data_IF_517704216747
#
_entry.id   IF_517704216747
#
_cell.length_a   1.000
_cell.length_b   1.000
_cell.length_c   1.000
_cell.angle_alpha   90.00
_cell.angle_beta   90.00
_cell.angle_gamma   90.00
#
_symmetry.space_group_name_H-M   'P 1'
#
loop_
_entity.id
_entity.type
_entity.pdbx_description
1 polymer ?
#
# COMPACT_ATOMS: atom_id res chain seq x y z
N UNK A 1 28.61 -5.34 -26.18
CA UNK A 1 26.89 -5.18 -25.85
C UNK A 1 26.85 -5.20 -24.01
N UNK A 2 26.86 -4.35 -23.57
CA UNK A 2 26.56 -4.50 -21.88
C UNK A 2 24.79 -5.14 -22.15
N UNK A 3 24.62 -5.79 -21.28
CA UNK A 3 23.24 -6.42 -20.41
C UNK A 3 23.44 -6.43 -19.29
N UNK A 4 22.37 -6.08 -18.47
CA UNK A 4 21.96 -6.25 -17.35
C UNK A 4 20.79 -7.23 -17.17
N UNK A 5 20.58 -8.29 -16.40
CA UNK A 5 19.61 -9.01 -15.82
C UNK A 5 19.17 -8.67 -14.51
N UNK A 6 18.00 -7.98 -14.47
CA UNK A 6 17.70 -7.66 -12.73
C UNK A 6 15.97 -8.52 -12.64
N UNK A 7 15.82 -8.69 -11.16
CA UNK A 7 14.54 -9.50 -11.27
C UNK A 7 13.34 -8.38 -11.79
N UNK A 8 12.48 -9.21 -12.38
CA UNK A 8 11.07 -8.67 -12.90
C UNK A 8 9.98 -7.78 -11.98
N UNK A 9 9.89 -6.89 -11.62
CA UNK A 9 9.18 -6.29 -11.00
C UNK A 9 7.42 -5.89 -11.48
N UNK A 10 6.33 -5.92 -11.12
CA UNK A 10 5.15 -6.20 -11.43
C UNK A 10 4.44 -5.24 -12.37
N UNK A 11 5.41 -3.39 -11.49
CA UNK A 11 4.48 -1.94 -11.62
C UNK A 11 5.55 -1.36 -11.07
N UNK A 12 5.47 -0.26 -11.83
CA UNK A 12 5.60 1.15 -10.90
C UNK A 12 5.25 1.71 -9.89
N UNK A 13 5.43 2.54 -9.39
CA UNK A 13 4.77 3.64 -7.87
C UNK A 13 4.06 4.63 -9.15
N UNK A 14 4.48 5.35 -10.10
CA UNK A 14 4.27 5.89 -11.01
C UNK A 14 2.65 5.69 -12.04
N UNK A 15 2.80 4.58 -11.59
CA UNK A 15 1.52 3.67 -12.66
C UNK A 15 0.40 3.47 -11.39
N UNK A 16 0.71 3.28 -10.45
CA UNK A 16 0.27 3.38 -9.08
C UNK A 16 -0.98 4.65 -8.99
N UNK A 17 0.43 5.28 -8.93
CA UNK A 17 -0.30 7.04 -8.50
C UNK A 17 -1.39 7.80 -9.39
N UNK A 18 -0.94 7.23 -10.75
CA UNK A 18 -1.91 7.62 -11.42
C UNK A 18 -3.48 6.82 -11.95
N UNK A 19 -3.26 5.29 -11.88
CA UNK A 19 -4.51 4.81 -11.02
C UNK A 19 -5.15 5.40 -9.92
N UNK A 20 -4.88 5.72 -8.99
CA UNK A 20 -5.41 6.21 -8.14
C UNK A 20 -5.84 7.41 -8.11
N UNK A 21 -4.85 8.42 -9.12
CA UNK A 21 -5.90 9.65 -9.32
C UNK A 21 -6.81 9.80 -10.30
N UNK A 22 -6.97 8.88 -10.89
CA UNK A 22 -8.19 8.47 -11.85
C UNK A 22 -9.12 7.70 -11.04
N UNK A 23 -9.32 7.48 -10.11
CA UNK A 23 -9.98 6.06 -9.56
C UNK A 23 -10.75 4.73 -10.12
N UNK A 24 -9.33 4.27 -10.61
CA UNK A 24 -9.27 3.04 -11.37
C UNK A 24 -9.09 2.23 -10.28
N UNK A 25 -9.23 0.53 -10.99
CA UNK A 25 -8.25 -0.58 -9.88
C UNK A 25 -6.92 -0.28 -9.88
N UNK A 26 -6.30 -0.60 -8.19
CA UNK A 26 -5.01 -0.28 -8.04
C UNK A 26 -4.23 -1.62 -8.41
N UNK A 27 -2.94 -1.57 -8.85
CA UNK A 27 -2.21 -2.73 -9.29
C UNK A 27 -1.57 -3.32 -8.33
N UNK A 28 -1.87 -3.08 -7.09
CA UNK A 28 -1.43 -3.62 -5.89
C UNK A 28 -2.72 -2.95 -4.49
N UNK A 29 -2.90 -3.26 -3.63
CA UNK A 29 -3.44 -3.09 -2.17
C UNK A 29 -2.42 -2.89 -0.95
N UNK A 30 -1.84 -1.29 -0.90
CA UNK A 30 -0.99 -1.44 0.17
C UNK A 30 -1.27 -0.17 0.51
N UNK A 31 -1.49 -0.12 1.52
CA UNK A 31 -1.55 1.31 2.65
C UNK A 31 -0.05 2.28 2.15
N UNK A 32 -0.65 3.27 2.11
CA UNK A 32 0.50 4.59 1.68
C UNK A 32 1.62 4.56 2.70
N UNK A 33 1.20 4.26 3.94
CA UNK A 33 2.26 4.61 4.97
C UNK A 33 3.25 3.67 4.79
N UNK A 34 3.23 2.07 4.21
CA UNK A 34 3.60 0.49 4.19
C UNK A 34 4.21 1.06 2.58
N UNK A 35 3.99 1.38 2.22
CA UNK A 35 4.47 1.44 0.70
C UNK A 35 5.71 2.63 0.76
N UNK A 36 5.49 3.74 2.21
CA UNK A 36 6.43 4.54 2.16
C UNK A 36 7.53 4.27 3.24
N UNK A 37 7.41 3.32 4.23
CA UNK A 37 8.76 2.43 4.78
C UNK A 37 9.14 1.31 3.73
N UNK A 38 8.28 1.33 2.98
CA UNK A 38 9.23 -0.01 2.36
C UNK A 38 10.50 0.80 1.33
N UNK A 39 10.05 1.98 0.73
CA UNK A 39 10.88 2.75 0.14
C UNK A 39 12.17 3.10 0.84
N UNK A 40 11.77 4.13 1.97
CA UNK A 40 12.44 4.66 2.80
C UNK A 40 13.95 3.45 3.56
N UNK A 41 13.41 2.20 3.64
CA UNK A 41 14.06 0.97 4.22
C UNK A 41 15.08 0.77 3.12
N UNK A 42 14.89 0.61 1.67
CA UNK A 42 15.48 0.68 0.67
C UNK A 42 16.51 1.73 0.56
N UNK A 43 15.86 3.05 0.81
CA UNK A 43 17.18 4.41 0.29
C UNK A 43 18.21 3.85 1.88
N UNK A 44 17.68 3.85 3.17
CA UNK A 44 18.38 3.52 4.38
C UNK A 44 19.44 2.32 4.09
N UNK A 45 18.93 1.21 3.53
CA UNK A 45 19.69 0.35 3.20
C UNK A 45 21.16 1.01 2.31
N UNK A 46 20.83 1.57 1.16
CA UNK A 46 21.84 1.74 -0.09
C UNK A 46 22.81 3.44 0.19
N UNK A 47 22.18 4.02 1.95
CA UNK A 47 22.90 5.24 2.43
C UNK A 47 23.96 4.43 3.35
N UNK A 48 23.49 3.31 4.39
CA UNK A 48 24.01 2.55 4.94
C UNK A 48 25.41 1.83 3.86
N UNK A 49 25.53 1.72 2.49
CA UNK A 49 26.57 1.43 1.96
C UNK A 49 27.28 2.23 1.10
N UNK A 50 27.48 3.98 1.32
CA UNK A 50 27.56 4.92 0.84
C UNK A 50 27.35 5.17 -0.33
N UNK A 51 25.91 4.61 -0.78
CA UNK A 51 25.55 4.97 -2.09
C UNK A 51 24.48 6.01 -2.15
N UNK A 52 24.27 7.27 -2.68
CA UNK A 52 23.59 7.93 -3.44
C UNK A 52 22.85 7.90 -4.67
N UNK A 53 21.73 7.53 -5.24
CA UNK A 53 20.89 6.86 -5.91
C UNK A 53 20.80 8.41 -6.80
N UNK A 54 20.49 9.36 -6.80
CA UNK A 54 20.31 11.11 -7.01
C UNK A 54 19.13 11.14 -8.03
N UNK A 55 18.71 10.12 -8.65
CA UNK A 55 17.45 9.52 -9.33
C UNK A 55 15.88 8.92 -9.08
N UNK A 56 15.72 9.05 -7.48
CA UNK A 56 14.31 8.99 -6.84
C UNK A 56 13.13 9.42 -7.43
N UNK A 57 12.50 8.80 -7.88
CA UNK A 57 11.06 9.17 -8.44
C UNK A 57 10.08 8.25 -8.65
N UNK A 58 8.92 8.19 -8.86
CA UNK A 58 8.22 7.30 -8.73
C UNK A 58 8.08 6.35 -9.87
N UNK A 59 8.68 6.53 -10.64
CA UNK A 59 9.01 5.84 -12.05
C UNK A 59 10.23 4.57 -11.90
N UNK A 60 11.29 5.08 -10.53
CA UNK A 60 12.42 4.14 -10.33
C UNK A 60 12.13 3.25 -9.35
N UNK A 61 10.60 3.34 -8.82
CA UNK A 61 10.33 2.74 -8.08
C UNK A 61 8.91 1.45 -8.19
N UNK A 62 9.53 0.32 -7.91
CA UNK A 62 8.85 -0.81 -7.95
C UNK A 62 7.89 -2.01 -7.13
N UNK A 63 7.18 -2.37 -7.59
CA UNK A 63 6.38 -3.44 -6.64
C UNK A 63 6.96 -4.49 -7.39
N UNK A 64 7.12 -5.56 -6.13
CA UNK A 64 7.45 -7.04 -6.77
C UNK A 64 5.91 -7.44 -5.96
N UNK A 65 5.22 -8.37 -6.53
CA UNK A 65 4.28 -9.28 -6.30
C UNK A 65 4.90 -10.51 -5.35
N UNK A 66 5.73 -10.74 -5.50
CA UNK A 66 7.25 -11.87 -4.90
C UNK A 66 7.17 -11.99 -3.64
N UNK A 67 7.56 -10.68 -3.16
CA UNK A 67 8.34 -10.04 -1.94
C UNK A 67 7.24 -9.23 -1.34
N UNK A 68 5.55 -8.96 -2.22
CA UNK A 68 4.90 -8.40 -1.82
C UNK A 68 5.31 -6.74 -1.17
N UNK A 69 6.31 -6.13 -1.57
CA UNK A 69 6.99 -5.10 -0.90
C UNK A 69 7.47 -4.33 -2.55
N UNK A 70 8.04 -2.61 -2.01
CA UNK A 70 8.57 -1.83 -3.38
C UNK A 70 10.04 -1.90 -3.13
N UNK A 71 10.52 -1.65 -4.24
CA UNK A 71 11.85 -1.84 -4.53
C UNK A 71 12.29 -0.83 -4.99
N UNK A 72 13.61 -0.38 -4.68
CA UNK A 72 14.32 0.76 -5.60
C UNK A 72 15.22 -0.02 -6.93
N UNK A 73 15.02 1.07 -8.05
CA UNK A 73 15.33 0.41 -9.38
C UNK A 73 16.18 1.53 -9.69
N UNK A 74 16.83 1.43 -11.31
CA UNK A 74 17.63 2.13 -11.88
C UNK A 74 18.78 2.85 -11.30
N UNK A 75 19.24 2.12 -10.70
CA UNK A 75 21.08 3.03 -10.52
C UNK A 75 22.00 3.38 -11.39
N UNK A 76 21.59 4.36 -12.41
CA UNK A 76 22.29 4.26 -13.70
C UNK A 76 22.97 5.65 -13.40
N UNK A 77 22.14 6.65 -12.14
CA UNK A 77 22.58 7.95 -12.00
C UNK A 77 23.21 7.26 -10.24
N UNK A 78 23.36 6.35 -10.27
CA UNK A 78 23.98 5.98 -8.85
C UNK A 78 26.09 6.19 -7.96
N UNK A 79 25.99 7.10 -7.54
CA UNK A 79 27.21 7.02 -6.85
C UNK A 79 27.97 6.43 -6.14
N UNK A 80 29.10 6.16 -5.45
CA UNK A 80 29.36 6.22 -3.91
C UNK A 80 29.90 7.71 -3.16
N UNK A 81 29.42 7.70 -1.81
CA UNK A 81 30.32 9.00 -1.24
C UNK A 81 30.22 8.26 0.20
N UNK A 82 31.81 8.72 0.43
CA UNK A 82 32.13 8.45 1.90
C UNK A 82 31.54 8.58 2.97
N UNK A 83 31.08 7.98 4.01
CA UNK A 83 30.38 8.36 4.61
C UNK A 83 30.95 9.29 5.92
N UNK A 84 31.95 9.38 5.46
CA UNK A 84 32.97 10.08 6.75
C UNK A 84 33.30 11.41 6.66
N UNK A 85 33.12 11.82 5.57
CA UNK A 85 33.39 13.49 4.99
C UNK A 85 32.18 14.16 5.11
N UNK A 86 31.75 14.84 5.59
CA UNK A 86 31.29 16.42 5.84
C UNK A 86 31.06 16.96 4.23
N UNK A 87 32.16 16.32 3.35
CA UNK A 87 32.66 16.69 2.34
C UNK A 87 31.58 15.75 1.34
N UNK A 88 30.64 16.60 1.00
CA UNK A 88 30.28 16.68 -0.64
C UNK A 88 30.84 15.97 -1.86
N UNK A 89 30.22 14.68 -2.06
CA UNK A 89 30.43 13.71 -3.34
C UNK A 89 30.05 14.10 -4.76
N UNK A 90 30.24 15.86 -5.39
CA UNK A 90 30.31 15.33 -6.93
C UNK A 90 29.73 16.84 -7.33
N UNK A 91 30.20 17.13 -8.45
CA UNK A 91 29.77 18.31 -9.58
C UNK A 91 28.62 17.76 -10.31
N UNK A 92 27.41 18.24 -10.27
CA UNK A 92 26.14 17.68 -11.48
C UNK A 92 26.73 17.41 -12.52
N UNK A 93 27.07 16.90 -13.41
CA UNK A 93 27.38 16.89 -14.67
C UNK A 93 26.25 16.52 -15.71
N UNK A 94 24.54 16.38 -14.73
CA UNK A 94 23.52 16.42 -15.36
C UNK A 94 22.65 17.28 -16.06
N UNK A 95 23.25 18.13 -17.07
CA UNK A 95 22.73 18.69 -18.02
C UNK A 95 21.25 17.93 -18.62
N UNK A 96 21.30 16.54 -18.65
CA UNK A 96 20.27 15.67 -18.93
C UNK A 96 19.03 15.69 -18.00
N UNK A 97 19.35 15.94 -16.40
CA UNK A 97 18.04 15.56 -15.71
C UNK A 97 17.39 16.45 -15.60
N UNK A 98 17.20 18.12 -16.04
CA UNK A 98 16.48 19.38 -15.79
C UNK A 98 15.63 19.19 -16.78
N UNK A 99 15.97 18.57 -18.13
CA UNK A 99 15.39 18.74 -19.81
C UNK A 99 13.84 17.61 -20.26
N UNK A 100 13.65 16.25 -18.99
CA UNK A 100 13.26 15.54 -19.26
C UNK A 100 12.13 15.34 -18.07
N UNK A 101 10.80 15.64 -17.55
CA UNK A 101 10.21 14.90 -16.88
C UNK A 101 10.85 14.92 -15.80
N UNK A 102 11.78 15.04 -14.92
CA UNK A 102 12.47 14.78 -13.49
C UNK A 102 13.00 15.47 -12.72
N UNK A 103 13.02 16.66 -13.37
CA UNK A 103 13.00 18.39 -12.45
C UNK A 103 12.40 18.27 -11.19
N UNK A 104 10.70 18.03 -11.13
CA UNK A 104 10.17 18.32 -9.84
C UNK A 104 11.00 17.54 -8.44
N UNK A 105 11.57 16.08 -8.58
CA UNK A 105 12.07 15.72 -7.71
C UNK A 105 13.16 16.34 -7.30
N UNK A 106 14.16 16.38 -8.12
CA UNK A 106 15.27 17.17 -7.60
C UNK A 106 15.92 17.86 -6.96
N UNK A 107 16.54 17.77 -5.99
CA UNK A 107 17.01 18.56 -4.57
C UNK A 107 17.61 19.78 -5.40
N UNK A 108 17.26 21.20 -4.64
CA UNK A 108 17.68 22.31 -5.32
C UNK A 108 19.43 22.59 -5.44
N UNK A 109 19.91 22.11 -4.79
CA UNK A 109 21.53 22.02 -5.07
C UNK A 109 21.87 20.90 -6.13
N UNK A 110 21.12 20.47 -6.57
CA UNK A 110 21.56 19.22 -7.76
C UNK A 110 21.32 20.00 -8.70
N UNK A 111 20.35 20.55 -9.00
CA UNK A 111 19.96 21.96 -9.90
C UNK A 111 21.26 22.58 -10.05
N UNK A 112 21.68 23.07 -8.97
CA UNK A 112 22.37 24.37 -8.83
C UNK A 112 24.05 23.67 -9.42
N UNK A 113 24.11 22.65 -9.39
CA UNK A 113 24.99 21.91 -9.90
C UNK A 113 26.25 22.37 -8.84
N UNK A 114 25.62 22.44 -7.79
CA UNK A 114 26.87 22.76 -5.78
C UNK A 114 26.83 21.28 -5.65
N UNK A 115 27.88 21.36 -5.28
CA UNK A 115 28.32 19.97 -4.23
C UNK A 115 26.79 19.77 -3.20
N UNK A 116 26.83 18.33 -3.34
CA UNK A 116 25.64 17.83 -3.00
C UNK A 116 25.95 16.61 -1.89
N UNK A 117 25.61 15.78 -1.32
CA UNK A 117 25.12 14.63 -0.51
C UNK A 117 24.29 13.82 -0.47
N UNK A 118 23.86 12.68 0.03
CA UNK A 118 22.75 11.62 0.09
C UNK A 118 21.42 12.44 0.68
N UNK A 119 21.48 13.63 0.83
CA UNK A 119 20.36 14.27 0.95
C UNK A 119 19.86 14.56 0.20
N UNK A 120 20.32 14.46 -1.12
CA UNK A 120 19.25 14.87 -2.44
C UNK A 120 18.49 13.53 -2.07
N UNK A 121 18.37 12.28 -2.05
CA UNK A 121 17.53 11.06 -2.29
C UNK A 121 16.47 12.02 -0.59
N UNK A 122 16.93 12.20 0.08
CA UNK A 122 15.83 12.60 1.22
C UNK A 122 15.05 13.36 0.68
N UNK A 123 15.23 14.77 -0.38
CA UNK A 123 14.76 15.50 -0.92
C UNK A 123 13.78 14.85 -1.70
N UNK A 124 13.92 13.82 -2.63
CA UNK A 124 12.89 13.22 -3.49
C UNK A 124 12.30 12.57 -2.88
N UNK A 125 12.38 11.98 -2.11
CA UNK A 125 11.69 11.06 -0.77
C UNK A 125 9.91 11.76 -0.32
N UNK A 126 10.52 13.14 0.06
CA UNK A 126 9.62 14.24 0.67
C UNK A 126 9.05 14.95 -0.74
N UNK A 127 9.21 14.63 -1.79
CA UNK A 127 8.42 14.87 -2.76
C UNK A 127 7.52 13.56 -3.09
N UNK A 128 7.99 12.35 -3.35
CA UNK A 128 7.10 11.04 -3.29
C UNK A 128 6.04 10.79 -1.86
N UNK A 129 6.65 11.20 -1.00
CA UNK A 129 5.64 11.25 0.46
C UNK A 129 4.45 12.14 0.32
N UNK A 130 4.56 13.03 -0.21
CA UNK A 130 4.01 14.31 -0.60
C UNK A 130 2.34 14.15 -1.63
N UNK A 131 3.47 12.85 -2.78
CA UNK A 131 2.41 12.59 -4.01
C UNK A 131 1.95 10.90 -3.53
N UNK A 132 2.55 10.60 -2.68
CA UNK A 132 1.44 9.20 -1.50
C UNK A 132 0.18 9.53 -1.07
N UNK A 133 0.98 11.11 -0.24
CA UNK A 133 -0.64 11.48 0.29
C UNK A 133 -1.67 12.56 0.01
N UNK A 134 -1.17 13.20 -1.08
CA UNK A 134 -2.32 13.97 -1.84
C UNK A 134 -2.75 13.35 -3.07
N UNK A 135 -3.79 13.30 -3.55
CA UNK A 135 -4.48 12.62 -4.60
C UNK A 135 -4.17 14.13 -5.82
N UNK A 136 -3.24 13.97 -6.85
CA UNK A 136 -2.97 15.08 -7.66
C UNK A 136 -3.82 14.39 -8.77
N UNK A 137 -4.49 15.02 -9.15
CA UNK A 137 -5.17 14.52 -10.78
C UNK A 137 -4.78 15.26 -11.91
N UNK A 138 -4.31 16.29 -12.02
CA UNK A 138 -4.24 16.98 -12.82
C UNK A 138 -2.18 17.36 -12.79
N UNK A 139 -1.76 17.60 -14.13
CA UNK A 139 -0.07 17.89 -13.92
C UNK A 139 -0.05 19.77 -13.40
N UNK A 140 -1.33 20.13 -13.73
CA UNK A 140 -1.58 21.67 -13.21
C UNK A 140 -1.46 21.74 -11.70
N UNK A 141 -2.01 20.69 -10.90
CA UNK A 141 -1.81 20.49 -9.21
C UNK A 141 -0.60 19.91 -9.11
N UNK A 142 0.28 18.82 -9.99
CA UNK A 142 1.61 18.71 -9.22
C UNK A 142 2.36 19.66 -9.55
N UNK A 143 2.45 20.50 -10.75
CA UNK A 143 3.39 21.67 -10.60
C UNK A 143 2.94 22.33 -9.57
N UNK A 144 2.14 22.91 -9.04
CA UNK A 144 1.31 23.86 -8.08
C UNK A 144 2.38 23.71 -6.66
N UNK A 145 1.98 22.02 -6.02
CA UNK A 145 2.49 21.50 -5.27
C UNK A 145 3.98 21.56 -4.80
N UNK A 146 4.82 21.25 -6.28
CA UNK A 146 6.25 21.31 -6.40
C UNK A 146 6.55 22.97 -6.31
N UNK A 147 5.97 23.84 -7.11
CA UNK A 147 6.67 24.99 -6.78
C UNK A 147 6.07 25.72 -5.24
N UNK A 148 5.21 25.19 -4.58
CA UNK A 148 4.78 25.91 -3.46
C UNK A 148 6.02 25.00 -2.27
N UNK A 149 6.66 23.50 -2.45
CA UNK A 149 7.73 23.05 -2.01
C UNK A 149 9.10 23.95 -2.29
N UNK A 150 8.97 24.17 -3.42
CA UNK A 150 10.93 25.00 -3.89
C UNK A 150 10.55 26.44 -3.01
N UNK A 151 9.13 27.22 -2.64
CA UNK A 151 9.52 28.18 -1.98
C UNK A 151 9.62 28.09 -0.43
N UNK A 152 9.40 26.43 -0.21
CA UNK A 152 9.82 26.10 1.15
C UNK A 152 8.14 25.81 1.84
N UNK A 153 7.57 25.67 1.18
CA UNK A 153 5.71 25.32 2.05
C UNK A 153 5.06 24.19 1.60
N UNK A 154 4.39 23.55 2.62
CA UNK A 154 3.87 22.39 2.47
C UNK A 154 2.50 22.74 1.97
N UNK A 155 1.78 21.73 1.54
CA UNK A 155 0.31 22.27 0.48
C UNK A 155 -0.43 22.24 2.39
N UNK A 156 -1.14 23.00 2.31
CA UNK A 156 -1.84 23.22 3.54
C UNK A 156 -2.83 22.15 3.64
N UNK A 157 -3.23 21.47 2.74
CA UNK A 157 -4.36 20.56 2.92
C UNK A 157 -3.83 18.83 4.44
N UNK A 158 -2.12 19.08 3.76
CA UNK A 158 -1.45 17.60 4.42
C UNK A 158 -1.38 18.81 5.58
N UNK A 159 -1.13 19.81 5.81
CA UNK A 159 -1.01 20.22 7.45
C UNK A 159 -2.61 20.40 8.39
N UNK A 160 -3.40 19.98 7.41
CA UNK A 160 -4.59 19.81 7.96
C UNK A 160 -5.04 18.23 8.40
N UNK A 161 -4.29 17.32 7.58
CA UNK A 161 -5.11 16.26 7.82
C UNK A 161 -4.09 15.26 8.14
N UNK A 162 -3.13 15.50 8.38
CA UNK A 162 -1.72 15.01 8.81
C UNK A 162 -0.86 15.63 9.38
N UNK A 163 -0.66 16.54 10.48
CA UNK A 163 -0.05 17.34 10.85
C UNK A 163 1.71 17.01 11.58
N UNK A 164 1.39 15.53 11.90
CA UNK A 164 2.58 14.78 12.18
C UNK A 164 3.27 14.64 10.97
N UNK A 165 2.93 14.24 9.94
CA UNK A 165 3.53 14.26 8.41
C UNK A 165 3.86 15.13 7.94
N UNK A 166 3.21 16.51 7.90
CA UNK A 166 3.32 17.56 7.40
C UNK A 166 4.98 17.99 7.99
N UNK A 167 4.88 18.05 9.58
CA UNK A 167 6.26 17.91 9.54
C UNK A 167 7.43 17.25 9.78
N UNK A 168 6.82 16.00 8.99
CA UNK A 168 8.07 15.16 8.70
C UNK A 168 8.51 15.39 7.61
N UNK A 169 7.05 16.06 6.39
CA UNK A 169 7.58 16.14 5.00
C UNK A 169 8.62 17.46 5.04
N UNK A 170 8.53 18.78 5.83
CA UNK A 170 9.02 19.95 5.82
C UNK A 170 10.89 19.63 6.45
N UNK A 171 11.00 18.88 6.97
CA UNK A 171 11.75 18.45 7.77
C UNK A 171 12.59 17.63 6.47
N UNK A 172 11.87 17.04 5.82
CA UNK A 172 12.72 15.69 4.62
C UNK A 172 13.02 17.26 3.13
N UNK A 173 11.88 18.36 2.97
CA UNK A 173 12.29 18.88 1.88
C UNK A 173 13.34 20.01 2.22
N UNK A 174 13.87 20.18 2.94
CA UNK A 174 14.90 21.76 3.40
C UNK A 174 15.75 22.12 2.05
N UNK A 175 15.56 23.81 1.99
CA UNK A 175 16.50 23.97 1.00
C UNK A 175 17.87 23.84 1.43
N UNK A 176 18.28 23.55 2.55
CA UNK A 176 19.37 23.46 2.70
C UNK A 176 19.66 22.18 3.43
N UNK A 177 20.86 20.99 2.86
CA UNK A 177 20.95 19.90 2.91
C UNK A 177 21.15 19.55 4.58
N UNK A 178 21.92 20.11 5.14
CA UNK A 178 22.37 20.28 6.49
C UNK A 178 21.22 20.09 7.29
N UNK A 179 20.65 20.88 7.29
CA UNK A 179 19.00 21.07 8.00
C UNK A 179 17.60 19.67 7.59
N UNK A 180 18.29 18.74 6.77
CA UNK A 180 17.19 17.76 6.31
C UNK A 180 17.67 16.57 6.96
N UNK A 181 16.88 15.67 7.91
CA UNK A 181 17.30 14.51 8.36
C UNK A 181 17.61 13.67 7.41
N UNK A 182 18.72 12.52 7.79
CA UNK A 182 18.71 11.17 7.19
C UNK A 182 17.87 10.09 7.18
N UNK A 183 17.84 8.95 6.14
CA UNK A 183 16.80 7.80 6.22
C UNK A 183 16.40 7.22 7.45
N UNK A 184 17.95 7.39 8.16
CA UNK A 184 17.41 6.34 9.85
C UNK A 184 16.76 7.25 10.46
N UNK A 185 17.36 8.26 10.84
CA UNK A 185 16.56 9.17 12.02
C UNK A 185 14.52 9.35 11.36
N UNK A 186 14.14 9.40 9.91
CA UNK A 186 12.72 9.41 9.56
C UNK A 186 12.36 8.02 9.84
N UNK A 187 13.16 6.98 9.99
CA UNK A 187 12.71 5.50 9.93
C UNK A 187 12.09 5.49 11.54
N UNK A 188 12.70 6.06 12.20
CA UNK A 188 12.98 6.34 13.80
C UNK A 188 11.74 7.16 14.56
N UNK A 189 11.20 7.85 13.55
CA UNK A 189 10.37 9.50 13.63
C UNK A 189 9.05 8.82 14.22
N UNK A 190 8.18 9.45 15.29
CA UNK A 190 7.39 9.10 15.79
C UNK A 190 6.34 8.59 15.51
N UNK A 191 6.11 8.96 14.21
CA UNK A 191 4.76 9.00 13.12
C UNK A 191 4.69 7.97 12.82
N UNK A 192 5.61 7.00 12.53
CA UNK A 192 5.35 5.87 12.22
C UNK A 192 5.50 4.82 13.37
N UNK A 193 5.64 5.12 14.49
CA UNK A 193 5.63 3.83 16.00
C UNK A 193 4.02 4.56 16.31
N UNK A 194 3.68 5.58 16.19
CA UNK A 194 1.95 5.85 16.23
C UNK A 194 0.99 5.38 15.12
N UNK A 195 1.04 5.07 14.20
CA UNK A 195 0.37 4.61 13.09
C UNK A 195 0.62 2.94 13.75
N UNK A 196 1.22 2.15 14.08
CA UNK A 196 1.96 0.83 14.59
C UNK A 196 0.93 0.55 15.65
N UNK A 197 0.72 1.43 16.30
CA UNK A 197 -0.18 1.40 17.97
C UNK A 197 -2.04 1.45 17.12
N UNK A 198 -1.75 2.45 16.20
CA UNK A 198 -2.84 2.55 15.81
C UNK A 198 -3.52 1.29 14.94
N UNK A 199 -3.19 0.89 14.09
CA UNK A 199 -3.44 -0.15 13.22
C UNK A 199 -3.27 -1.81 14.35
N UNK A 200 -2.60 -1.63 15.28
CA UNK A 200 -2.88 -2.88 16.15
C UNK A 200 -4.40 -2.81 17.00
N UNK A 201 -4.20 -1.56 17.28
CA UNK A 201 -6.00 -1.24 17.79
C UNK A 201 -7.07 -1.56 17.45
N UNK A 202 -6.94 -1.42 16.02
CA UNK A 202 -8.08 -1.45 14.71
C UNK A 202 -8.34 -2.66 14.76
N UNK A 203 -6.99 -3.94 14.45
CA UNK A 203 -7.03 -5.23 14.13
C UNK A 203 -7.66 -6.01 15.79
N UNK A 204 -7.50 -5.25 16.77
CA UNK A 204 -8.05 -6.03 17.85
C UNK A 204 -9.46 -6.05 17.83
N UNK A 205 -9.64 -4.10 17.44
CA UNK A 205 -11.29 -4.16 17.67
C UNK A 205 -12.51 -4.74 16.35
N UNK A 206 -11.07 -4.98 15.23
CA UNK A 206 -12.00 -6.03 14.53
C UNK A 206 -12.55 -7.18 14.70
N UNK A 207 -11.17 -7.95 15.20
CA UNK A 207 -11.04 -9.29 15.86
C UNK A 207 -12.35 -9.86 16.87
N UNK A 208 -12.10 -8.93 17.89
CA UNK A 208 -13.46 -8.77 18.78
C UNK A 208 -14.96 -8.61 18.02
N UNK A 209 -15.24 -7.83 16.92
CA UNK A 209 -16.23 -8.10 16.21
C UNK A 209 -16.56 -9.03 15.48
N UNK A 210 -15.17 -9.74 15.14
CA UNK A 210 -15.64 -11.09 14.23
C UNK A 210 -16.10 -12.18 15.21
N UNK A 211 -15.20 -12.30 16.23
CA UNK A 211 -15.53 -13.25 17.24
C UNK A 211 -16.81 -13.01 17.82
N UNK A 212 -17.45 -12.19 17.87
CA UNK A 212 -19.09 -11.79 18.31
C UNK A 212 -19.67 -12.23 17.44
N UNK A 213 -19.41 -11.71 16.00
CA UNK A 213 -20.25 -12.63 14.94
C UNK A 213 -19.98 -14.13 14.65
N UNK A 214 -18.83 -15.07 14.54
CA UNK A 214 -18.93 -16.32 14.77
C UNK A 214 -19.68 -16.94 15.72
N UNK A 215 -19.72 -16.10 16.91
CA UNK A 215 -21.06 -16.73 18.61
C UNK A 215 -21.89 -16.40 17.80
N UNK A 216 -22.65 -15.81 17.02
CA UNK A 216 -23.83 -15.53 16.51
C UNK A 216 -24.32 -16.70 16.02
N UNK A 217 -23.24 -16.77 15.25
CA UNK A 217 -23.57 -17.39 13.91
C UNK A 217 -23.85 -19.03 14.17
N UNK A 218 -22.26 -19.34 15.47
CA UNK A 218 -22.51 -20.45 15.88
C UNK A 218 -24.26 -20.94 16.52
N UNK A 219 -24.83 -20.14 17.43
CA UNK A 219 -26.19 -20.24 18.14
C UNK A 219 -27.16 -20.51 16.76
N UNK A 220 -27.18 -19.87 16.14
CA UNK A 220 -27.64 -19.83 14.93
C UNK A 220 -27.78 -21.40 14.20
N UNK A 221 -26.46 -21.78 13.94
CA UNK A 221 -26.49 -22.91 13.73
C UNK A 221 -26.76 -24.63 14.35
N UNK A 222 -26.84 -23.95 15.70
CA UNK A 222 -27.17 -24.99 16.54
C UNK A 222 -28.83 -24.97 17.01
N UNK A 223 -29.40 -23.62 16.42
CA UNK A 223 -31.13 -23.71 16.46
C UNK A 223 -31.38 -24.73 15.20
N UNK A 224 -30.96 -24.29 14.09
CA UNK A 224 -30.84 -24.86 12.22
C UNK A 224 -31.06 -26.31 12.71
N UNK A 225 -30.11 -26.79 13.37
CA UNK A 225 -29.70 -28.33 13.89
C UNK A 225 -30.87 -28.75 14.20
N UNK A 226 -31.28 -28.17 15.17
CA UNK A 226 -32.60 -28.89 15.85
C UNK A 226 -33.98 -28.69 15.36
N UNK A 227 -34.18 -27.79 14.48
CA UNK A 227 -34.99 -27.75 13.53
C UNK A 227 -34.84 -28.77 12.34
N UNK A 228 -33.55 -29.33 11.82
CA UNK A 228 -33.25 -29.81 11.06
C UNK A 228 -34.03 -31.63 11.16
N UNK A 229 -33.43 -31.73 12.47
CA UNK A 229 -33.92 -32.84 13.25
C UNK A 229 -35.81 -33.28 13.93
N UNK A 230 -36.04 -31.99 13.79
CA UNK A 230 -37.47 -32.28 14.09
C UNK A 230 -38.23 -32.56 13.05
N UNK A 231 -37.84 -31.89 11.57
CA UNK A 231 -38.05 -32.16 10.26
C UNK A 231 -37.93 -33.29 9.68
N UNK A 232 -36.85 -34.19 10.14
CA UNK A 232 -36.68 -35.50 9.82
C UNK A 232 -37.49 -36.79 10.67
N UNK A 233 -37.76 -36.02 12.10
CA UNK A 233 -38.68 -37.21 12.66
C UNK A 233 -40.34 -37.03 12.01
N UNK A 234 -40.49 -35.67 11.76
CA UNK A 234 -42.24 -35.42 10.76
C UNK A 234 -42.23 -36.39 9.44
N UNK A 235 -40.73 -36.05 8.92
CA UNK A 235 -40.71 -37.12 7.48
C UNK A 235 -40.57 -38.25 7.46
N UNK A 236 -40.02 -38.91 8.23
CA UNK A 236 -40.31 -40.25 9.05
C UNK A 236 -41.57 -40.89 9.16
N UNK A 237 -42.72 -40.02 10.61
CA UNK A 237 -44.36 -40.17 10.11
C UNK A 237 -44.79 -40.24 9.23
N UNK A 238 -44.10 -39.18 8.40
CA UNK A 238 -44.85 -38.81 6.74
C UNK A 238 -44.83 -40.21 5.88
N UNK A 239 -43.70 -41.16 6.07
CA UNK A 239 -43.44 -41.47 5.28
C UNK A 239 -44.17 -43.22 5.74
N UNK A 240 -44.20 -43.41 6.83
CA UNK A 240 -44.63 -44.29 7.53
C UNK A 240 -46.38 -44.45 7.03
N UNK A 241 -47.09 -43.09 7.80
CA UNK A 241 -48.38 -42.83 7.00
C UNK A 241 -48.67 -43.39 5.57
N UNK A 242 -47.73 -43.22 4.75
CA UNK A 242 -48.19 -43.08 3.19
C UNK A 242 -48.09 -44.99 3.13
N UNK A 243 -47.27 -45.15 3.66
CA UNK A 243 -46.95 -46.43 3.33
C UNK A 243 -48.10 -47.28 3.68
N UNK A 244 -48.50 -47.00 5.19
CA UNK A 244 -50.50 -47.79 5.44
C UNK A 244 -51.25 -47.46 4.53
N UNK A 245 -51.08 -46.26 3.84
CA UNK A 245 -52.36 -45.62 2.93
C UNK A 245 -52.27 -46.41 1.57
N UNK A 246 -50.42 -47.10 1.25
CA UNK A 246 -50.61 -47.64 0.02
C UNK A 246 -51.40 -49.27 -0.01
N UNK A 247 -51.30 -49.68 1.41
CA UNK A 247 -51.68 -51.23 1.62
C UNK A 247 -53.31 -51.32 1.66
N UNK A 248 -53.88 -50.01 1.91
CA UNK A 248 -55.26 -50.16 2.40
C UNK A 248 -55.90 -50.03 0.37
N UNK A 249 -55.18 -49.33 -0.08
CA UNK A 249 -55.53 -48.89 -1.28
C UNK A 249 -55.36 -50.00 -2.02
N UNK A 250 -54.59 -50.86 -1.99
CA UNK A 250 -54.26 -52.22 -2.93
C UNK A 250 -55.39 -53.26 -2.31
N UNK A 251 -55.48 -53.20 -0.89
CA UNK A 251 -56.66 -54.04 -0.53
C UNK A 251 -57.96 -54.20 -0.95
N UNK A 252 -58.47 -52.14 -1.48
CA UNK A 252 -59.70 -51.85 -1.87
C UNK A 252 -59.68 -52.36 -3.46
N UNK A 253 -58.53 -52.09 -3.61
CA UNK A 253 -58.51 -52.30 -5.59
C UNK A 253 -58.63 -54.12 -5.69
N UNK A 254 -58.55 -55.24 -4.86
CA UNK A 254 -58.38 -56.29 -4.69
C UNK A 254 -60.08 -56.10 -4.84
N UNK A 255 -60.63 -55.86 -3.59
CA UNK A 255 -61.65 -55.92 -3.60
C UNK A 255 -62.32 -55.34 -4.28
N UNK A 256 -61.95 -53.75 -5.07
CA UNK A 256 -63.10 -53.71 -6.62
C UNK A 256 -63.07 -54.71 -7.52
N UNK A 257 -62.26 -55.53 -7.59
CA UNK A 257 -61.88 -56.50 -8.87
C UNK A 257 -62.65 -57.91 -8.29
N UNK A 258 -62.88 -58.19 -6.95
CA UNK A 258 -63.35 -59.32 -7.25
C UNK A 258 -64.84 -59.18 -7.38
N UNK A 259 -65.56 -57.69 -7.15
CA UNK A 259 -67.08 -57.47 -7.03
C UNK A 259 -67.21 -57.28 -8.92
N UNK A 260 -66.25 -57.01 -9.58
CA UNK A 260 -66.37 -57.16 -10.98
C UNK A 260 -66.32 -58.67 -12.10
N UNK A 261 -65.68 -59.63 -11.06
CA UNK A 261 -65.78 -60.63 -11.61
C UNK A 261 -67.42 -61.60 -11.58
#
# INVERSE_FOLDING_TARGET
MLCIQMEYCDCDLRLWLDCRAVGQELPFQKDVIDIFKDILNGVAHIHSKSIIHRDLKPQNIFFSKKSNSMKIGDFGLATLAECSSEEISGVSRTKYSANLGTAPYAAPEQLKRSRYNSKVDIYSLGIILIELLLVLKTKMEHQRVIEEVLKGEIPSEMSKKWPGLSELVQNMVQTKPERRMCATEILEHSVFLEQKGKKDRQLKDTLIKKDEEIEQLKVKVEEKAEEIEQLKVKVEEKAEEIEQLKVKVEEKAEEIDQLKA
#
